data_IF_556440386379
#
_entry.id   IF_556440386379
#
_cell.length_a   1.000
_cell.length_b   1.000
_cell.length_c   1.000
_cell.angle_alpha   90.00
_cell.angle_beta   90.00
_cell.angle_gamma   90.00
#
_symmetry.space_group_name_H-M   'P 1'
#
loop_
_entity.id
_entity.type
_entity.pdbx_description
1 polymer ?
#
# COMPACT_ATOMS: atom_id res chain seq x y z
N UNK A 1 27.70 70.68 -14.93
CA UNK A 1 27.90 68.84 -15.26
C UNK A 1 25.91 68.70 -15.15
N UNK A 2 25.19 68.51 -15.89
CA UNK A 2 23.87 68.46 -15.92
C UNK A 2 23.84 66.64 -15.09
N UNK A 3 23.27 67.26 -13.99
CA UNK A 3 22.30 65.97 -13.10
C UNK A 3 21.65 65.18 -14.46
N UNK A 4 22.02 64.21 -15.42
CA UNK A 4 21.01 62.97 -15.77
C UNK A 4 20.25 62.00 -14.91
N UNK A 5 19.57 62.38 -14.28
CA UNK A 5 18.40 61.54 -13.77
C UNK A 5 18.40 60.58 -14.88
N UNK A 6 18.53 59.32 -14.63
CA UNK A 6 18.68 57.78 -15.12
C UNK A 6 17.43 57.40 -14.41
N UNK A 7 15.86 58.30 -15.38
CA UNK A 7 14.85 57.27 -15.24
C UNK A 7 14.90 55.95 -16.24
N UNK A 8 15.40 55.30 -14.71
CA UNK A 8 14.89 53.69 -15.60
C UNK A 8 13.51 53.42 -15.76
N UNK A 9 13.37 52.89 -16.67
CA UNK A 9 11.78 52.13 -17.37
C UNK A 9 11.58 50.88 -16.73
N UNK A 10 10.64 50.51 -15.83
CA UNK A 10 10.13 49.28 -15.17
C UNK A 10 9.17 49.14 -15.75
N UNK A 11 9.31 47.96 -16.28
CA UNK A 11 8.37 47.41 -17.63
C UNK A 11 8.00 45.77 -16.56
N UNK A 12 7.18 45.25 -17.10
CA UNK A 12 7.09 43.95 -17.06
C UNK A 12 7.99 42.69 -16.79
N UNK A 13 9.09 43.02 -17.25
CA UNK A 13 10.02 42.33 -17.54
C UNK A 13 10.86 41.95 -16.31
N UNK A 14 10.84 43.22 -15.28
CA UNK A 14 11.36 43.32 -13.76
C UNK A 14 10.92 42.67 -12.78
N UNK A 15 9.16 42.48 -13.26
CA UNK A 15 8.37 41.98 -12.48
C UNK A 15 8.43 40.58 -12.56
N UNK A 16 8.66 39.44 -11.58
CA UNK A 16 8.50 38.31 -11.57
C UNK A 16 7.16 37.92 -11.32
N UNK A 17 6.56 37.23 -11.97
CA UNK A 17 5.04 36.80 -12.07
C UNK A 17 4.66 36.23 -10.41
N UNK A 18 3.84 36.93 -9.85
CA UNK A 18 3.28 36.42 -8.87
C UNK A 18 1.51 36.14 -8.79
N UNK A 19 1.73 35.25 -7.90
CA UNK A 19 -0.54 35.01 -7.77
C UNK A 19 -0.50 36.10 -6.42
N UNK A 20 -1.34 37.28 -6.77
CA UNK A 20 -1.88 38.08 -5.57
C UNK A 20 -2.73 37.22 -4.81
N UNK A 21 -3.36 36.24 -4.98
CA UNK A 21 -4.22 35.02 -4.21
C UNK A 21 -3.08 34.23 -3.52
N UNK A 22 -2.18 34.02 -3.69
CA UNK A 22 -1.43 33.25 -3.11
C UNK A 22 -0.12 33.85 -1.89
N UNK A 23 0.34 34.84 -2.90
CA UNK A 23 0.71 36.06 -2.41
C UNK A 23 -0.11 36.43 -0.69
N UNK A 24 -0.99 36.83 -1.05
CA UNK A 24 -2.11 37.13 -0.24
C UNK A 24 -2.64 36.15 1.43
N UNK A 25 -2.68 35.17 0.76
CA UNK A 25 -3.56 33.73 1.45
C UNK A 25 -1.91 33.69 2.41
N UNK A 26 -0.72 33.08 1.87
CA UNK A 26 0.73 32.96 2.44
C UNK A 26 1.09 34.67 3.33
N UNK A 27 0.82 35.36 2.86
CA UNK A 27 1.63 36.63 3.35
C UNK A 27 3.04 36.13 2.72
N UNK A 28 3.44 35.41 1.61
CA UNK A 28 5.22 35.27 1.49
C UNK A 28 5.23 35.94 -0.58
N UNK A 29 6.51 36.06 -0.73
CA UNK A 29 6.63 35.51 -2.09
C UNK A 29 6.51 34.37 -2.74
N UNK A 30 5.86 33.86 -3.54
CA UNK A 30 4.90 32.65 -3.87
C UNK A 30 5.75 32.66 -5.51
N UNK A 31 6.55 31.95 -5.54
CA UNK A 31 6.91 31.61 -7.42
C UNK A 31 5.77 30.22 -7.58
N UNK A 32 4.93 30.12 -8.47
CA UNK A 32 4.34 29.06 -9.42
C UNK A 32 5.00 28.59 -10.11
N UNK A 33 5.41 27.15 -10.36
CA UNK A 33 5.64 26.20 -11.09
C UNK A 33 4.70 25.16 -12.27
N UNK A 34 4.37 25.36 -13.36
CA UNK A 34 3.29 23.94 -13.35
C UNK A 34 4.01 22.45 -14.17
N UNK A 35 4.05 21.61 -13.19
CA UNK A 35 4.93 20.73 -13.57
C UNK A 35 3.88 19.31 -13.81
N UNK A 36 3.77 19.36 -15.31
CA UNK A 36 3.12 17.62 -15.98
C UNK A 36 3.97 16.73 -15.98
N UNK A 37 5.11 16.65 -15.65
CA UNK A 37 5.91 15.43 -15.89
C UNK A 37 6.12 14.28 -14.47
N UNK A 38 5.55 13.03 -14.71
CA UNK A 38 5.62 12.40 -13.58
C UNK A 38 7.62 12.71 -12.55
N UNK A 39 8.26 12.78 -13.05
CA UNK A 39 9.61 12.51 -13.35
C UNK A 39 9.71 14.08 -12.06
N UNK A 40 9.24 15.09 -12.45
CA UNK A 40 9.06 16.57 -11.96
C UNK A 40 8.70 16.32 -10.84
N UNK A 41 7.71 15.93 -10.42
CA UNK A 41 6.87 15.33 -9.44
C UNK A 41 7.10 14.50 -7.98
N UNK A 42 8.49 13.44 -8.80
CA UNK A 42 9.32 12.83 -8.24
C UNK A 42 10.48 13.45 -7.57
N UNK A 43 10.90 14.24 -8.72
CA UNK A 43 12.01 15.08 -7.93
C UNK A 43 11.56 16.53 -6.86
N UNK A 44 10.42 17.21 -7.01
CA UNK A 44 10.09 18.29 -6.13
C UNK A 44 9.96 17.39 -4.71
N UNK A 45 8.96 15.87 -4.18
CA UNK A 45 9.19 15.13 -3.37
C UNK A 45 10.37 14.57 -3.33
N UNK A 46 10.91 14.22 -3.70
CA UNK A 46 12.82 14.06 -3.52
C UNK A 46 13.24 15.08 -2.60
N UNK A 47 12.97 16.19 -3.27
CA UNK A 47 14.03 17.28 -2.31
C UNK A 47 13.10 17.74 -0.78
N UNK A 48 11.68 17.79 -1.21
CA UNK A 48 11.19 18.37 0.35
C UNK A 48 11.14 17.06 1.39
N UNK A 49 11.73 16.02 0.70
CA UNK A 49 11.55 14.77 1.48
C UNK A 49 13.10 14.09 1.87
N UNK A 50 14.22 14.54 0.91
CA UNK A 50 15.65 14.53 1.30
C UNK A 50 15.79 15.07 2.68
N UNK A 51 16.31 14.31 3.39
CA UNK A 51 16.82 14.76 5.08
C UNK A 51 18.05 14.85 4.66
N UNK A 52 18.12 16.14 5.69
CA UNK A 52 19.07 17.06 5.92
C UNK A 52 20.63 16.90 5.51
N UNK A 53 21.20 17.65 5.08
CA UNK A 53 23.07 16.77 4.68
C UNK A 53 23.29 16.53 6.09
N UNK A 54 24.56 15.52 6.53
CA UNK A 54 24.45 14.56 7.59
C UNK A 54 26.22 15.01 7.59
N UNK A 55 27.06 15.53 8.30
CA UNK A 55 28.44 15.74 8.59
C UNK A 55 28.96 14.76 9.57
N UNK A 56 30.03 14.03 9.76
CA UNK A 56 30.55 13.27 10.47
C UNK A 56 31.46 14.12 11.17
N UNK A 57 31.64 14.11 12.04
CA UNK A 57 32.67 15.37 13.02
C UNK A 57 33.39 14.31 13.90
N UNK A 58 34.68 14.25 14.26
CA UNK A 58 35.73 13.69 15.24
C UNK A 58 35.13 14.26 16.56
N UNK A 59 34.52 13.99 17.57
CA UNK A 59 34.88 14.41 18.97
C UNK A 59 36.00 14.06 19.68
N UNK A 60 36.85 14.96 19.96
CA UNK A 60 38.29 14.49 20.73
C UNK A 60 37.97 14.65 22.33
N UNK A 61 38.12 13.48 22.51
CA UNK A 61 38.08 13.46 24.24
C UNK A 61 39.05 12.70 24.70
N UNK A 62 39.86 14.00 25.39
CA UNK A 62 41.31 14.01 26.10
C UNK A 62 41.45 12.47 26.59
N UNK A 63 40.62 12.14 27.13
CA UNK A 63 40.74 10.80 28.08
C UNK A 63 39.95 9.62 27.33
N UNK A 64 39.75 9.11 26.47
CA UNK A 64 38.73 8.10 26.30
C UNK A 64 39.30 7.57 24.56
N UNK A 65 39.87 6.35 24.69
CA UNK A 65 40.19 5.42 23.50
C UNK A 65 38.82 4.83 22.85
N UNK A 66 37.69 5.14 22.52
CA UNK A 66 36.64 4.52 22.12
C UNK A 66 36.24 5.10 20.49
N UNK A 67 36.77 4.51 19.49
CA UNK A 67 37.01 4.69 18.50
C UNK A 67 35.55 4.92 17.88
N UNK A 68 34.25 4.51 18.91
CA UNK A 68 32.73 4.45 17.96
C UNK A 68 32.24 5.86 18.89
N UNK A 69 32.78 6.08 19.55
CA UNK A 69 32.47 7.51 20.51
C UNK A 69 33.13 8.36 19.80
N UNK A 70 34.28 8.53 19.39
CA UNK A 70 35.04 9.61 18.63
C UNK A 70 34.34 9.91 17.23
N UNK A 71 33.38 9.75 16.80
CA UNK A 71 33.14 9.69 15.32
C UNK A 71 31.78 10.17 15.79
N UNK A 72 31.01 11.05 15.87
CA UNK A 72 29.75 11.34 15.45
C UNK A 72 28.75 12.57 14.71
N UNK A 73 27.94 11.71 14.39
CA UNK A 73 27.06 12.01 13.13
C UNK A 73 26.35 13.24 13.58
N UNK A 74 26.38 14.22 12.86
CA UNK A 74 24.84 15.58 13.47
C UNK A 74 24.35 16.01 11.71
N UNK A 75 23.46 16.70 12.27
CA UNK A 75 22.82 16.98 10.83
C UNK A 75 23.04 18.60 10.84
N UNK A 76 23.34 18.60 9.48
CA UNK A 76 23.17 19.86 9.27
C UNK A 76 22.05 20.87 9.27
N UNK A 77 22.08 22.00 10.00
CA UNK A 77 20.76 23.08 10.16
C UNK A 77 21.44 24.40 10.26
N UNK A 78 20.30 24.90 9.07
CA UNK A 78 21.11 26.22 8.81
C UNK A 78 20.16 27.60 10.20
N UNK A 79 20.75 28.43 10.06
CA UNK A 79 20.43 29.44 10.94
C UNK A 79 19.22 29.82 10.86
N UNK A 80 18.19 29.99 10.14
CA UNK A 80 17.13 30.32 10.30
C UNK A 80 15.97 28.83 10.50
N UNK A 81 16.46 27.77 10.44
CA UNK A 81 15.82 26.48 10.70
C UNK A 81 16.32 26.15 12.68
N UNK A 82 17.41 26.66 13.33
CA UNK A 82 17.86 26.84 14.47
C UNK A 82 16.74 27.32 15.04
N UNK A 83 16.75 29.05 14.50
CA UNK A 83 15.93 29.87 15.56
C UNK A 83 14.20 29.51 15.39
N UNK A 84 14.05 28.55 14.12
CA UNK A 84 12.51 28.14 13.83
C UNK A 84 12.21 27.28 15.09
N UNK A 85 13.45 26.43 15.00
CA UNK A 85 13.47 24.88 16.19
C UNK A 85 13.44 25.67 17.52
N UNK A 86 14.23 26.67 17.99
CA UNK A 86 14.84 27.40 19.12
C UNK A 86 13.08 27.71 19.96
N UNK A 87 12.78 28.68 18.79
CA UNK A 87 11.08 29.36 18.97
C UNK A 87 10.21 28.11 19.07
N UNK A 88 10.44 26.88 18.66
CA UNK A 88 9.34 25.87 18.44
C UNK A 88 8.08 26.12 17.91
N UNK A 89 8.47 26.96 16.86
CA UNK A 89 8.02 27.44 15.21
C UNK A 89 7.70 25.69 14.34
N UNK A 90 6.54 25.98 14.20
CA UNK A 90 5.83 24.63 13.11
C UNK A 90 7.19 24.59 11.76
N UNK A 91 7.61 23.78 11.67
CA UNK A 91 8.33 23.94 10.81
C UNK A 91 7.89 23.33 9.28
N UNK A 92 6.97 22.53 9.45
CA UNK A 92 6.42 21.50 8.30
C UNK A 92 4.58 21.39 9.04
N UNK A 93 3.61 21.69 8.05
CA UNK A 93 2.18 21.43 8.10
C UNK A 93 2.10 19.98 7.03
N UNK A 94 1.35 19.41 6.90
CA UNK A 94 0.59 18.53 6.29
C UNK A 94 -1.20 18.24 6.39
N UNK A 95 -1.46 18.85 5.40
CA UNK A 95 -2.90 18.57 5.12
C UNK A 95 -3.29 17.71 4.10
N UNK A 96 -3.88 16.58 3.96
CA UNK A 96 -4.95 16.17 5.42
C UNK A 96 -3.50 15.54 5.93
N UNK A 97 -3.93 14.97 7.59
CA UNK A 97 -2.75 14.57 8.26
C UNK A 97 -2.99 13.02 7.69
N UNK A 98 -2.13 12.55 7.96
CA UNK A 98 -1.56 10.82 7.05
C UNK A 98 -1.16 10.74 8.35
N UNK A 99 -1.48 9.71 8.92
CA UNK A 99 -1.70 8.30 10.00
C UNK A 99 -0.94 7.04 9.38
N UNK A 100 0.48 6.68 10.01
CA UNK A 100 0.74 5.48 9.15
C UNK A 100 0.20 4.21 10.27
N UNK A 101 -0.36 2.64 9.07
CA UNK A 101 -0.67 2.06 10.18
C UNK A 101 -0.15 0.52 9.65
N UNK A 102 0.13 0.01 10.76
CA UNK A 102 1.07 -1.15 11.11
C UNK A 102 0.06 -2.23 10.25
N UNK A 103 1.08 -3.07 9.62
CA UNK A 103 0.31 -4.26 8.71
C UNK A 103 1.88 -5.63 8.89
N UNK A 104 1.32 -6.47 9.67
CA UNK A 104 2.05 -7.49 9.76
C UNK A 104 1.40 -8.98 10.18
N UNK A 105 1.95 -9.88 10.29
CA UNK A 105 1.29 -11.43 10.74
C UNK A 105 1.44 -10.97 11.85
N UNK A 106 0.35 -12.44 12.58
CA UNK A 106 0.13 -12.48 13.78
C UNK A 106 1.74 -12.80 14.57
N UNK A 107 1.71 -12.24 16.19
CA UNK A 107 3.47 -12.02 16.10
C UNK A 107 4.53 -11.70 15.51
N UNK A 108 4.07 -11.31 14.39
CA UNK A 108 5.21 -10.74 12.93
C UNK A 108 5.53 -8.80 13.22
N UNK A 109 4.65 -8.82 14.35
CA UNK A 109 5.28 -6.57 14.65
C UNK A 109 6.63 -6.58 14.58
N UNK A 110 7.22 -5.52 13.88
CA UNK A 110 8.85 -5.00 14.31
C UNK A 110 9.10 -4.60 16.02
N UNK A 111 9.48 -4.83 16.54
CA UNK A 111 10.15 -4.80 17.61
C UNK A 111 11.55 -4.72 17.57
N UNK A 112 12.32 -3.44 18.67
CA UNK A 112 13.12 -2.75 18.74
C UNK A 112 13.13 -3.56 20.61
N UNK A 113 14.64 -4.14 20.65
CA UNK A 113 14.57 -4.14 21.93
C UNK A 113 16.31 -3.90 22.25
N UNK A 114 17.04 -3.86 23.15
CA UNK A 114 18.25 -4.11 23.74
C UNK A 114 18.12 -5.49 24.43
N UNK A 115 19.63 -5.80 24.86
CA UNK A 115 19.85 -6.69 25.89
C UNK A 115 19.54 -7.01 27.34
N UNK A 116 18.90 -5.49 27.66
CA UNK A 116 18.27 -5.38 28.82
C UNK A 116 16.64 -5.93 28.70
N UNK A 117 16.02 -5.45 27.60
CA UNK A 117 14.61 -5.49 27.62
C UNK A 117 14.20 -6.71 26.61
N UNK A 118 15.22 -7.73 26.02
CA UNK A 118 14.89 -8.58 25.36
C UNK A 118 14.22 -9.35 25.56
N UNK A 119 14.01 -10.21 26.66
CA UNK A 119 13.16 -11.07 27.36
C UNK A 119 12.01 -10.22 27.65
N UNK A 120 11.64 -8.92 28.15
CA UNK A 120 10.15 -8.42 28.30
C UNK A 120 9.48 -8.11 27.10
N UNK A 121 10.33 -7.76 25.94
CA UNK A 121 9.60 -7.70 24.38
C UNK A 121 9.39 -8.79 23.55
N UNK A 122 9.62 -10.09 24.55
CA UNK A 122 9.59 -11.39 23.72
C UNK A 122 8.43 -11.53 24.33
N UNK A 123 8.51 -11.16 25.72
CA UNK A 123 6.73 -11.93 26.57
C UNK A 123 5.24 -11.00 26.13
N UNK A 124 5.88 -9.10 26.27
CA UNK A 124 4.85 -8.43 25.98
C UNK A 124 5.23 -7.01 24.71
N UNK A 125 5.23 -7.89 23.77
CA UNK A 125 4.92 -7.10 22.00
C UNK A 125 4.77 -5.53 22.59
N UNK A 126 5.21 -4.77 21.84
CA UNK A 126 4.45 -3.37 21.89
C UNK A 126 3.59 -3.38 21.04
N UNK A 127 1.79 -2.93 21.90
CA UNK A 127 1.20 -2.64 20.88
C UNK A 127 1.29 -1.90 19.83
N UNK A 128 0.77 -2.23 18.37
CA UNK A 128 1.26 -1.58 16.94
C UNK A 128 -0.62 -1.15 17.18
N UNK A 129 -0.59 -0.04 15.68
CA UNK A 129 -1.88 0.61 15.54
C UNK A 129 -2.92 -0.42 15.16
N UNK A 130 -2.40 -1.60 14.61
CA UNK A 130 -3.41 -2.92 14.55
C UNK A 130 -3.93 -3.70 15.40
N UNK A 131 -2.99 -3.86 16.49
CA UNK A 131 -3.45 -4.82 17.48
C UNK A 131 -4.26 -3.91 18.50
N UNK A 132 -3.83 -2.56 18.35
CA UNK A 132 -4.11 -1.43 19.27
C UNK A 132 -5.90 -0.84 18.62
N UNK A 133 -6.24 -1.41 17.31
CA UNK A 133 -7.44 -1.35 16.63
C UNK A 133 -8.59 -2.63 17.03
N UNK A 134 -7.64 -3.99 17.30
CA UNK A 134 -8.86 -4.87 17.51
C UNK A 134 -9.15 -4.31 18.74
N UNK A 135 -8.27 -3.98 19.68
CA UNK A 135 -8.61 -3.87 21.38
C UNK A 135 -9.37 -2.62 21.52
N UNK A 136 -10.19 -1.86 19.84
CA UNK A 136 -10.90 -0.78 19.97
C UNK A 136 -12.05 -1.33 19.61
N UNK A 137 -12.18 -1.96 18.86
CA UNK A 137 -13.10 -3.28 18.05
C UNK A 137 -13.83 -3.88 19.16
N UNK A 138 -12.96 -4.38 20.10
CA UNK A 138 -13.55 -5.52 21.20
C UNK A 138 -14.19 -4.54 22.49
N UNK A 139 -14.08 -3.13 22.15
CA UNK A 139 -14.58 -2.34 23.54
C UNK A 139 -16.16 -2.70 23.56
N UNK A 140 -16.82 -3.02 24.81
CA UNK A 140 -18.51 -2.79 24.66
C UNK A 140 -18.90 -1.36 24.75
N UNK A 141 -18.10 -0.20 24.87
CA UNK A 141 -19.21 0.72 24.91
C UNK A 141 -19.15 1.68 23.62
N UNK A 142 -19.55 2.64 23.36
CA UNK A 142 -20.43 3.16 22.03
C UNK A 142 -19.41 3.24 20.86
N UNK A 143 -17.66 3.75 21.62
CA UNK A 143 -16.54 3.68 20.97
C UNK A 143 -16.00 2.27 20.08
N UNK A 144 -16.40 1.95 20.74
CA UNK A 144 -16.24 0.25 20.43
C UNK A 144 -17.13 -0.38 19.12
N UNK A 145 -18.37 -0.05 19.76
CA UNK A 145 -19.50 -0.36 18.03
C UNK A 145 -19.39 0.42 16.98
N UNK A 146 -19.30 1.65 17.39
CA UNK A 146 -18.51 2.60 16.31
C UNK A 146 -17.43 2.46 15.43
N UNK A 147 -16.37 1.11 16.26
CA UNK A 147 -14.89 1.13 15.62
C UNK A 147 -15.42 0.08 15.08
N UNK A 148 -16.35 -0.91 15.08
CA UNK A 148 -16.82 -2.17 14.64
C UNK A 148 -17.56 -1.40 13.16
N UNK A 149 -17.47 -0.69 12.96
CA UNK A 149 -18.05 -0.04 11.48
C UNK A 149 -17.30 0.57 10.52
N UNK A 150 -16.24 0.45 11.12
CA UNK A 150 -15.16 1.44 9.90
C UNK A 150 -14.34 0.27 9.55
N UNK A 151 -13.60 0.96 8.75
CA UNK A 151 -12.42 0.02 8.00
C UNK A 151 -11.17 0.63 8.78
N UNK A 152 -10.14 -0.11 8.47
CA UNK A 152 -8.80 0.31 9.50
C UNK A 152 -8.17 1.36 8.68
N UNK A 153 -8.82 1.53 7.23
CA UNK A 153 -7.86 3.28 6.79
C UNK A 153 -8.84 4.00 7.13
N UNK A 154 -9.94 4.24 7.90
CA UNK A 154 -10.78 5.31 8.25
C UNK A 154 -10.25 5.67 9.60
N UNK A 155 -10.42 4.69 10.39
CA UNK A 155 -9.92 4.92 11.84
C UNK A 155 -9.55 6.36 12.38
N UNK A 156 -7.96 6.78 11.20
CA UNK A 156 -7.67 7.85 11.79
C UNK A 156 -8.59 9.26 11.51
N UNK A 157 -9.59 9.13 10.52
CA UNK A 157 -10.95 9.72 10.74
C UNK A 157 -11.39 10.10 12.17
N UNK A 158 -11.76 9.31 12.88
CA UNK A 158 -12.48 9.64 13.62
C UNK A 158 -11.78 9.35 15.23
N UNK A 159 -10.27 8.64 15.26
CA UNK A 159 -9.65 8.17 16.06
C UNK A 159 -8.25 8.56 16.15
N UNK A 160 -7.58 9.44 17.07
CA UNK A 160 -6.56 9.92 16.91
C UNK A 160 -5.39 8.59 17.76
N UNK A 161 -3.90 8.61 17.33
CA UNK A 161 -2.92 7.81 17.58
C UNK A 161 -2.57 8.09 18.90
N UNK A 162 -2.59 7.82 20.34
CA UNK A 162 -1.91 7.82 21.44
C UNK A 162 -0.52 7.18 21.29
N UNK A 163 0.70 7.78 21.00
CA UNK A 163 2.15 7.08 20.66
C UNK A 163 2.49 6.94 22.18
N UNK A 164 2.14 7.55 23.22
CA UNK A 164 2.75 7.17 24.55
C UNK A 164 1.86 5.96 25.54
N UNK A 165 0.56 6.06 25.12
CA UNK A 165 -0.30 5.09 25.57
C UNK A 165 -0.36 3.40 24.78
N UNK A 166 0.02 4.07 23.49
CA UNK A 166 0.11 2.93 22.31
C UNK A 166 -1.87 2.67 22.23
N UNK A 167 -2.37 3.29 22.28
CA UNK A 167 -4.02 3.49 22.11
C UNK A 167 -4.84 4.45 21.02
N UNK A 168 -5.86 3.76 20.30
CA UNK A 168 -6.75 5.03 20.07
C UNK A 168 -7.55 5.78 21.15
N UNK A 169 -7.33 6.73 21.03
CA UNK A 169 -8.62 8.16 21.41
C UNK A 169 -9.37 8.31 20.73
N UNK A 170 -10.90 8.41 21.21
CA UNK A 170 -12.00 9.52 20.14
C UNK A 170 -11.17 10.36 20.23
N UNK A 171 -11.23 11.42 18.62
CA UNK A 171 -10.70 12.63 18.39
C UNK A 171 -11.44 13.69 18.80
N UNK A 172 -11.14 14.53 19.48
CA UNK A 172 -11.50 15.89 20.48
C UNK A 172 -11.99 17.14 19.31
N UNK A 173 -11.17 16.67 17.52
CA UNK A 173 -11.23 18.49 17.18
C UNK A 173 -12.12 17.95 15.77
N UNK A 174 -12.40 18.75 15.44
CA UNK A 174 -13.06 18.45 13.96
C UNK A 174 -14.39 18.75 13.63
N UNK A 175 -15.32 18.45 12.60
CA UNK A 175 -16.73 17.89 13.00
C UNK A 175 -17.48 17.01 13.66
N UNK A 176 -18.28 17.48 14.66
CA UNK A 176 -18.86 16.48 15.25
C UNK A 176 -19.76 15.44 14.66
N UNK A 177 -19.20 14.25 15.26
CA UNK A 177 -20.44 13.21 14.34
C UNK A 177 -21.92 13.35 14.58
N UNK A 178 -22.54 13.06 13.79
CA UNK A 178 -23.86 13.12 13.99
C UNK A 178 -24.72 12.51 14.88
N UNK A 179 -24.10 11.12 14.98
CA UNK A 179 -25.13 10.57 15.84
C UNK A 179 -24.57 10.07 17.00
N UNK A 180 -22.69 10.19 17.45
CA UNK A 180 -22.46 10.15 18.44
C UNK A 180 -21.51 11.04 19.13
N UNK A 181 -22.24 11.52 20.29
CA UNK A 181 -21.69 11.99 21.30
C UNK A 181 -19.66 11.82 21.75
N UNK A 182 -19.41 13.19 21.38
CA UNK A 182 -17.33 13.13 22.21
C UNK A 182 -16.57 12.33 20.71
N UNK A 183 -17.44 11.75 19.72
CA UNK A 183 -16.42 11.48 18.84
C UNK A 183 -16.40 12.86 17.42
N UNK A 184 -15.27 13.31 16.98
CA UNK A 184 -14.86 14.16 16.15
C UNK A 184 -14.47 13.44 14.89
N UNK A 185 -15.36 14.08 13.59
CA UNK A 185 -14.49 13.42 12.26
C UNK A 185 -13.71 14.88 11.91
N UNK A 186 -12.28 14.22 11.60
CA UNK A 186 -11.59 14.90 10.76
C UNK A 186 -11.00 14.57 9.35
N UNK A 187 -10.38 15.45 8.61
CA UNK A 187 -9.58 15.21 7.16
C UNK A 187 -8.15 14.85 7.69
N UNK A 188 -8.26 13.02 7.66
CA UNK A 188 -7.44 12.20 8.53
C UNK A 188 -7.19 11.19 7.01
N UNK A 189 -6.25 11.04 7.20
CA UNK A 189 -6.01 9.60 6.08
C UNK A 189 -5.05 8.29 6.95
N UNK A 190 -5.57 7.39 7.00
CA UNK A 190 -4.99 6.30 7.32
C UNK A 190 -4.30 5.41 6.24
N UNK A 191 -2.87 5.54 6.36
CA UNK A 191 -2.18 5.02 4.84
C UNK A 191 -1.36 3.72 5.53
N UNK A 192 -1.58 2.59 5.27
CA UNK A 192 -1.55 1.37 5.58
C UNK A 192 0.13 1.10 4.86
N UNK A 193 0.88 0.71 5.08
CA UNK A 193 2.26 0.08 5.02
C UNK A 193 1.97 -0.71 2.85
N UNK A 194 3.07 -0.39 2.37
CA UNK A 194 3.37 -1.33 1.09
C UNK A 194 3.48 -2.51 1.13
N UNK A 195 2.74 -3.28 1.32
CA UNK A 195 3.24 -5.04 1.33
C UNK A 195 3.28 -5.29 -0.45
N UNK A 196 4.49 -6.07 -0.54
CA UNK A 196 4.77 -6.88 -1.79
C UNK A 196 3.90 -7.98 -2.07
N UNK A 197 3.89 -7.76 -3.37
CA UNK A 197 2.90 -9.41 -3.45
C UNK A 197 3.07 -10.59 -3.22
N UNK A 198 4.59 -11.04 -3.15
CA UNK A 198 5.65 -11.96 -2.74
C UNK A 198 5.52 -12.51 -1.33
N UNK A 199 4.96 -11.68 -0.58
CA UNK A 199 4.83 -11.27 1.16
C UNK A 199 3.27 -12.03 0.89
N UNK A 200 3.19 -13.13 0.11
CA UNK A 200 2.01 -13.81 -0.11
C UNK A 200 0.68 -13.00 1.15
N UNK A 201 0.83 -13.67 2.63
CA UNK A 201 0.01 -13.80 3.61
C UNK A 201 -0.32 -12.05 4.12
N UNK A 202 0.79 -11.48 4.00
CA UNK A 202 0.62 -10.20 4.79
C UNK A 202 0.11 -9.25 3.70
N UNK A 203 0.22 -9.70 2.25
CA UNK A 203 -0.31 -9.03 0.84
C UNK A 203 -2.01 -9.69 1.26
N UNK A 204 -2.52 -10.46 1.12
CA UNK A 204 -3.69 -10.59 1.55
C UNK A 204 -4.50 -10.05 2.94
N UNK A 205 -3.51 -10.52 3.55
CA UNK A 205 -3.86 -9.75 5.09
C UNK A 205 -4.21 -7.83 5.07
N UNK A 206 -3.87 -7.49 4.12
CA UNK A 206 -3.76 -5.90 3.52
C UNK A 206 -4.69 -5.33 3.38
N UNK A 207 -4.87 -6.89 2.01
CA UNK A 207 -7.05 -6.70 1.46
C UNK A 207 -7.69 -6.82 2.34
N UNK A 208 -7.98 -7.78 3.10
CA UNK A 208 -8.65 -7.61 4.32
C UNK A 208 -8.58 -6.67 5.15
N UNK A 209 -7.62 -5.97 5.76
CA UNK A 209 -7.95 -4.46 6.31
C UNK A 209 -8.65 -3.56 5.43
N UNK A 210 -8.63 -3.47 4.34
CA UNK A 210 -8.92 -2.42 3.53
C UNK A 210 -10.62 -2.64 3.22
N UNK A 211 -10.83 -4.02 3.68
CA UNK A 211 -12.45 -4.52 3.42
C UNK A 211 -13.33 -4.95 4.11
N UNK A 212 -12.57 -5.39 5.23
CA UNK A 212 -13.08 -5.74 6.19
C UNK A 212 -13.16 -4.98 7.42
N UNK A 213 -14.62 -4.63 7.85
CA UNK A 213 -15.06 -3.28 8.95
C UNK A 213 -14.84 -4.52 10.12
N UNK A 214 -14.25 -3.57 10.88
CA UNK A 214 -14.52 -3.46 12.40
C UNK A 214 -13.73 -5.24 13.20
N UNK A 215 -12.57 -5.12 12.45
CA UNK A 215 -12.01 -6.92 12.90
C UNK A 215 -11.66 -6.49 14.60
N UNK A 216 -11.68 -7.72 15.09
CA UNK A 216 -11.39 -7.84 16.59
C UNK A 216 -10.19 -8.83 16.97
N UNK A 217 -10.07 -9.56 15.90
CA UNK A 217 -8.58 -10.34 16.36
C UNK A 217 -7.60 -10.65 14.58
N UNK A 218 -6.78 -11.25 14.50
CA UNK A 218 -6.23 -11.84 13.23
C UNK A 218 -7.00 -13.39 12.89
N UNK A 219 -7.56 -13.92 13.99
CA UNK A 219 -8.79 -14.78 13.58
C UNK A 219 -9.86 -14.59 13.12
N UNK A 220 -10.01 -13.39 13.65
CA UNK A 220 -11.53 -13.01 13.15
C UNK A 220 -11.61 -12.45 11.57
N UNK A 221 -10.00 -12.61 11.35
CA UNK A 221 -9.97 -11.47 8.99
C UNK A 221 -10.40 -13.04 8.66
N UNK A 222 -9.70 -13.88 9.28
CA UNK A 222 -9.75 -15.24 8.70
C UNK A 222 -11.51 -15.83 8.80
N UNK A 223 -12.12 -15.59 8.79
CA UNK A 223 -13.67 -16.14 9.89
C UNK A 223 -14.20 -15.44 8.84
N UNK A 224 -15.39 -15.91 7.60
CA UNK A 224 -16.10 -15.61 6.62
C UNK A 224 -17.70 -16.93 6.77
N UNK A 225 -18.46 -16.28 6.89
CA UNK A 225 -19.77 -17.44 7.39
C UNK A 225 -19.41 -17.91 8.40
N UNK A 226 -19.09 -17.29 9.61
CA UNK A 226 -18.71 -18.59 10.65
C UNK A 226 -17.81 -19.66 10.54
N UNK A 227 -17.15 -19.71 9.49
CA UNK A 227 -15.94 -20.87 9.11
C UNK A 227 -14.50 -19.87 9.58
N UNK A 228 -13.70 -20.86 10.09
CA UNK A 228 -12.47 -19.83 10.30
C UNK A 228 -11.52 -20.87 9.11
N UNK A 229 -10.78 -19.79 8.20
CA UNK A 229 -10.14 -20.01 6.99
C UNK A 229 -8.82 -20.35 7.33
N UNK A 230 -7.78 -21.38 6.89
CA UNK A 230 -6.34 -21.65 7.24
C UNK A 230 -5.36 -20.39 7.13
N UNK A 231 -5.90 -19.61 5.94
CA UNK A 231 -4.38 -18.43 5.58
C UNK A 231 -5.86 -17.66 4.81
N UNK A 232 -4.71 -16.11 4.70
CA UNK A 232 -5.65 -15.18 4.48
C UNK A 232 -6.31 -15.06 3.18
N UNK A 233 -5.44 -15.50 2.32
CA UNK A 233 -5.43 -15.79 0.77
C UNK A 233 -7.21 -16.12 0.97
N UNK A 234 -7.21 -17.20 1.48
CA UNK A 234 -8.57 -18.06 1.18
C UNK A 234 -9.83 -17.44 1.74
N UNK A 235 -9.41 -16.48 2.89
CA UNK A 235 -10.60 -15.83 3.60
C UNK A 235 -11.01 -14.62 2.18
N UNK A 236 -9.95 -14.13 1.63
CA UNK A 236 -9.93 -13.54 0.53
C UNK A 236 -11.16 -13.96 -0.45
N UNK A 237 -10.47 -14.89 -0.84
CA UNK A 237 -11.13 -16.05 -2.06
C UNK A 237 -12.93 -16.28 -1.76
N UNK A 238 -13.26 -16.36 -0.37
CA UNK A 238 -14.36 -16.50 -0.08
C UNK A 238 -15.31 -15.17 0.01
N UNK A 239 -14.95 -14.29 0.01
CA UNK A 239 -14.81 -12.78 0.33
C UNK A 239 -15.32 -12.68 -1.08
N UNK A 240 -14.94 -12.81 -2.10
CA UNK A 240 -14.39 -12.81 -3.45
C UNK A 240 -13.80 -10.87 -4.12
N UNK A 241 -12.89 -11.30 -3.09
CA UNK A 241 -12.11 -9.86 -3.36
C UNK A 241 -11.00 -10.34 -4.36
N UNK A 242 -10.23 -11.48 -4.84
CA UNK A 242 -10.03 -12.00 -5.92
C UNK A 242 -10.27 -12.37 -7.42
N UNK A 243 -9.82 -11.96 -8.11
CA UNK A 243 -10.12 -12.62 -9.49
C UNK A 243 -10.29 -14.04 -9.22
N UNK A 244 -12.05 -14.25 -9.99
CA UNK A 244 -11.77 -15.99 -9.98
C UNK A 244 -11.27 -16.33 -11.23
N UNK A 245 -10.84 -17.18 -11.18
CA UNK A 245 -10.40 -18.26 -12.61
C UNK A 245 -11.71 -18.75 -13.15
N UNK A 246 -13.18 -18.34 -12.67
CA UNK A 246 -14.21 -18.91 -13.46
C UNK A 246 -14.31 -18.55 -14.37
N UNK A 247 -14.35 -16.94 -14.98
CA UNK A 247 -14.27 -16.45 -16.04
C UNK A 247 -13.60 -17.66 -17.24
N UNK A 248 -12.28 -18.39 -17.09
CA UNK A 248 -12.02 -18.87 -17.85
C UNK A 248 -12.43 -20.05 -17.87
N UNK A 249 -13.17 -20.38 -17.21
CA UNK A 249 -13.78 -22.21 -17.01
C UNK A 249 -14.88 -21.63 -17.79
N UNK A 250 -15.71 -20.68 -17.69
CA UNK A 250 -16.83 -20.40 -18.62
C UNK A 250 -16.61 -19.86 -19.96
N UNK A 251 -15.64 -19.23 -20.16
CA UNK A 251 -14.80 -18.87 -21.48
C UNK A 251 -14.11 -20.26 -22.39
N UNK A 252 -13.22 -21.20 -21.48
CA UNK A 252 -13.34 -22.89 -22.15
C UNK A 252 -14.43 -23.53 -22.36
N UNK A 253 -15.76 -23.49 -21.39
CA UNK A 253 -16.53 -24.30 -21.52
C UNK A 253 -17.43 -23.82 -22.85
N UNK A 254 -17.45 -22.36 -23.14
CA UNK A 254 -18.27 -22.09 -24.54
C UNK A 254 -17.37 -22.49 -25.84
N UNK A 255 -16.01 -21.97 -25.38
CA UNK A 255 -15.46 -22.45 -26.95
C UNK A 255 -15.40 -23.53 -26.99
N UNK A 256 -15.50 -24.92 -26.15
CA UNK A 256 -15.33 -26.16 -26.23
C UNK A 256 -16.89 -26.85 -27.34
N UNK A 257 -17.95 -25.73 -27.09
CA UNK A 257 -18.87 -26.32 -27.46
C UNK A 257 -18.89 -25.44 -29.07
N UNK A 258 -18.31 -24.22 -29.01
CA UNK A 258 -18.85 -23.70 -30.10
C UNK A 258 -17.27 -23.12 -31.26
N UNK A 259 -15.78 -23.90 -30.88
CA UNK A 259 -15.10 -23.71 -32.23
C UNK A 259 -14.51 -24.90 -32.12
N UNK A 260 -13.19 -25.00 -33.18
CA UNK A 260 -12.18 -25.91 -33.32
C UNK A 260 -11.25 -25.83 -32.96
N UNK A 261 -10.65 -27.75 -32.23
CA UNK A 261 -10.06 -27.77 -31.52
C UNK A 261 -8.09 -26.98 -31.42
N UNK A 262 -8.21 -26.69 -32.50
CA UNK A 262 -6.81 -25.69 -32.75
C UNK A 262 -7.08 -24.15 -32.81
N UNK A 263 -8.66 -23.82 -32.31
CA UNK A 263 -8.96 -22.36 -31.73
C UNK A 263 -9.12 -22.64 -30.13
N UNK A 264 -9.32 -23.47 -29.50
CA UNK A 264 -9.52 -23.94 -27.97
C UNK A 264 -8.07 -24.08 -27.74
N UNK A 265 -7.03 -24.44 -28.10
CA UNK A 265 -5.78 -24.52 -28.09
C UNK A 265 -5.39 -23.35 -28.09
N UNK A 266 -5.45 -22.14 -29.21
CA UNK A 266 -4.79 -20.44 -28.68
C UNK A 266 -5.34 -20.02 -27.77
N UNK A 267 -6.54 -19.84 -27.51
CA UNK A 267 -7.39 -19.48 -26.80
C UNK A 267 -7.17 -19.62 -25.35
N UNK A 268 -6.71 -21.29 -25.03
CA UNK A 268 -5.71 -21.32 -23.38
C UNK A 268 -4.52 -21.39 -23.64
N UNK A 269 -3.95 -20.52 -24.98
CA UNK A 269 -2.27 -20.32 -24.78
C UNK A 269 -2.33 -18.63 -24.23
N UNK A 270 -3.44 -18.10 -25.07
CA UNK A 270 -3.37 -16.59 -24.35
C UNK A 270 -3.69 -16.71 -22.46
N UNK A 271 -4.57 -17.84 -22.46
CA UNK A 271 -5.09 -17.48 -20.76
C UNK A 271 -3.94 -17.76 -20.23
N UNK A 272 -2.90 -18.69 -20.17
CA UNK A 272 -1.67 -18.98 -19.77
C UNK A 272 -0.84 -17.91 -19.77
N UNK A 273 -0.56 -17.31 -20.80
CA UNK A 273 0.49 -16.44 -20.88
C UNK A 273 0.37 -14.74 -20.57
N UNK A 274 -1.21 -14.45 -20.89
CA UNK A 274 -1.81 -13.03 -20.84
C UNK A 274 -2.15 -12.84 -19.03
N UNK A 275 -3.06 -14.05 -18.92
CA UNK A 275 -4.41 -14.09 -17.70
C UNK A 275 -3.70 -14.34 -16.47
N UNK A 276 -2.61 -14.55 -16.07
CA UNK A 276 -1.86 -15.19 -15.11
C UNK A 276 -2.94 -16.19 -13.93
N UNK A 277 -3.75 -17.14 -15.05
CA UNK A 277 -4.75 -18.05 -14.30
C UNK A 277 -4.11 -19.14 -13.33
N UNK A 278 -4.54 -18.83 -11.92
CA UNK A 278 -3.91 -19.88 -10.67
C UNK A 278 -4.18 -21.11 -11.44
N UNK A 279 -5.58 -21.42 -11.86
CA UNK A 279 -5.82 -23.25 -12.01
C UNK A 279 -5.73 -23.61 -13.36
N UNK A 280 -4.45 -23.33 -13.86
CA UNK A 280 -4.23 -23.62 -15.12
C UNK A 280 -4.21 -25.04 -15.54
N UNK A 281 -3.96 -25.63 -14.40
CA UNK A 281 -3.64 -27.40 -14.52
C UNK A 281 -4.86 -27.85 -14.23
N UNK A 282 -5.87 -27.18 -13.37
CA UNK A 282 -6.98 -28.09 -13.87
C UNK A 282 -7.90 -27.52 -14.70
N UNK A 283 -7.72 -26.37 -15.31
CA UNK A 283 -8.47 -26.15 -16.38
C UNK A 283 -7.51 -26.99 -18.05
N UNK A 284 -6.76 -27.23 -17.75
CA UNK A 284 -6.11 -28.10 -18.73
C UNK A 284 -6.71 -29.89 -18.84
N UNK A 285 -6.95 -30.06 -17.66
CA UNK A 285 -7.28 -31.67 -17.05
C UNK A 285 -8.59 -31.49 -17.52
N UNK A 286 -9.71 -30.78 -17.36
CA UNK A 286 -10.79 -30.49 -18.11
C UNK A 286 -11.05 -30.47 -19.59
N UNK A 287 -10.55 -29.57 -20.25
CA UNK A 287 -10.70 -29.51 -21.45
C UNK A 287 -9.56 -29.82 -22.07
N UNK A 288 -8.74 -30.63 -21.84
CA UNK A 288 -7.62 -31.43 -22.94
C UNK A 288 -8.52 -32.48 -23.94
N UNK A 289 -9.50 -32.92 -23.67
CA UNK A 289 -10.21 -33.94 -24.80
C UNK A 289 -10.92 -32.71 -25.90
N UNK A 290 -11.41 -32.02 -25.98
CA UNK A 290 -11.60 -30.96 -26.57
C UNK A 290 -10.43 -30.03 -27.70
N UNK A 291 -9.54 -30.29 -26.75
CA UNK A 291 -8.29 -29.63 -27.29
C UNK A 291 -7.45 -30.69 -28.19
N UNK A 292 -7.57 -32.00 -28.05
CA UNK A 292 -6.85 -33.08 -28.50
C UNK A 292 -7.68 -33.29 -29.81
N UNK A 293 -8.81 -33.33 -30.38
CA UNK A 293 -9.83 -34.39 -30.75
C UNK A 293 -9.18 -34.00 -32.28
N UNK A 294 -8.85 -33.27 -33.27
CA UNK A 294 -8.75 -33.09 -34.05
C UNK A 294 -7.19 -34.00 -34.40
N UNK A 295 -6.45 -34.21 -33.36
CA UNK A 295 -4.74 -34.70 -33.33
C UNK A 295 -5.23 -36.72 -33.21
N UNK A 296 -6.61 -36.37 -32.49
CA UNK A 296 -7.15 -37.56 -32.57
C UNK A 296 -7.51 -38.43 -33.75
N UNK A 297 -8.03 -37.41 -34.71
CA UNK A 297 -8.87 -37.90 -35.97
C UNK A 297 -7.74 -38.03 -36.88
N UNK A 298 -6.67 -37.04 -36.73
CA UNK A 298 -5.15 -37.58 -37.57
C UNK A 298 -4.37 -39.16 -37.49
N UNK A 299 -4.43 -39.35 -36.14
CA UNK A 299 -3.51 -40.29 -36.11
C UNK A 299 -4.85 -41.72 -36.57
N UNK A 300 -5.87 -41.36 -36.24
CA UNK A 300 -6.57 -42.54 -36.93
C UNK A 300 -6.96 -42.26 -38.41
N UNK A 301 -6.78 -41.63 -39.14
CA UNK A 301 -6.73 -41.37 -40.43
C UNK A 301 -5.44 -42.01 -41.06
N UNK A 302 -4.42 -41.57 -40.43
CA UNK A 302 -2.67 -42.18 -40.85
C UNK A 302 -3.03 -43.65 -40.12
N UNK A 303 -3.30 -44.44 -39.33
CA UNK A 303 -3.09 -45.24 -39.48
C UNK A 303 -4.47 -45.98 -40.42
N UNK A 304 -5.51 -45.67 -40.78
CA UNK A 304 -6.49 -46.24 -42.01
C UNK A 304 -5.87 -45.87 -43.38
N UNK A 305 -4.99 -44.80 -43.42
CA UNK A 305 -4.63 -44.17 -44.70
C UNK A 305 -2.96 -45.80 -44.82
N UNK A 306 -2.66 -45.91 -44.00
CA UNK A 306 -1.31 -47.47 -43.32
C UNK A 306 -2.28 -48.70 -43.88
N UNK A 307 -3.17 -49.16 -43.65
CA UNK A 307 -3.91 -49.99 -43.43
C UNK A 307 -4.43 -50.34 -44.97
N UNK A 308 -4.61 -49.17 -46.01
CA UNK A 308 -4.80 -48.98 -47.26
C UNK A 308 -3.89 -49.66 -47.88
N UNK A 309 -2.80 -49.03 -47.36
CA UNK A 309 -1.54 -48.67 -48.39
C UNK A 309 -1.00 -50.37 -48.34
N UNK A 310 -1.38 -51.29 -47.60
CA UNK A 310 -1.17 -52.89 -47.17
C UNK A 310 -1.70 -53.98 -47.83
N UNK A 311 -2.98 -53.29 -48.75
CA UNK A 311 -3.42 -54.28 -49.86
C UNK A 311 -2.60 -54.40 -51.10
N UNK A 312 -1.85 -55.20 -51.16
CA UNK A 312 -1.72 -55.20 -52.74
C UNK A 312 -3.36 -55.23 -53.33
N UNK A 313 -2.77 -54.33 -54.65
CA UNK A 313 -3.54 -54.35 -56.04
C UNK A 313 -3.64 -55.85 -56.43
N UNK A 314 -4.57 -56.75 -56.29
CA UNK A 314 -4.83 -58.11 -56.72
C UNK A 314 -5.14 -57.46 -58.50
N UNK A 315 -4.51 -57.73 -59.38
CA UNK A 315 -4.58 -57.66 -60.95
C UNK A 315 -5.10 -58.52 -61.39
#
# INVERSE_FOLDING_TARGET
MSNSTNQVEIDNQWVVPYSPLLSKTYKAHVNVEFCSSVKSIKYICKYVNKGSDLAVFEVRNINNNNEITQYQMGRYISSNEAIWRILSFSIHEREPFVQHLAVHLENGQRVYFTEENFLQRALEPPKTTLTAFFTLCQKPDVFGQFAKTLLYTDVPRYFTWNNSGKKWEPRKQGEPHPSITGIFKAKALGRLYTVHPQQCEGFFLRLLLVNVPGPTSFKFLRTINGQVFNTYQDACKELQLLEGDNHWDLTLADAALTTIPRVIRQLFAIILTTCYTTQSSSLWEKYKNYMTEDKRHRVKQKKLKFKYRLHPRDV
#
